data_IF_471947965994
#
_entry.id   IF_471947965994
#
_cell.length_a   1.000
_cell.length_b   1.000
_cell.length_c   1.000
_cell.angle_alpha   90.00
_cell.angle_beta   90.00
_cell.angle_gamma   90.00
#
_symmetry.space_group_name_H-M   'P 1'
#
loop_
_entity.id
_entity.type
_entity.pdbx_description
1 polymer ?
#
# COMPACT_ATOMS: atom_id res chain seq x y z
N UNK A 1 19.74 -9.53 -0.91
CA UNK A 1 19.06 -8.09 -0.52
C UNK A 1 19.33 -7.11 -1.04
N UNK A 2 20.84 -7.23 -0.72
CA UNK A 2 21.84 -5.82 -1.48
C UNK A 2 21.33 -5.62 -2.80
N UNK A 3 20.93 -6.20 -3.96
CA UNK A 3 20.11 -6.26 -5.43
C UNK A 3 18.99 -5.37 -5.61
N UNK A 4 18.06 -5.66 -4.49
CA UNK A 4 16.66 -4.69 -4.49
C UNK A 4 16.16 -3.74 -4.07
N UNK A 5 16.13 -3.06 -5.42
CA UNK A 5 15.24 -1.73 -5.22
C UNK A 5 13.60 -1.66 -5.14
N UNK A 6 13.11 -1.10 -3.80
CA UNK A 6 11.95 -1.21 -3.73
C UNK A 6 11.83 0.49 -4.14
N UNK A 7 10.57 0.45 -4.84
CA UNK A 7 10.06 1.78 -4.74
C UNK A 7 8.82 2.01 -3.76
N UNK A 8 8.89 3.30 -3.13
CA UNK A 8 7.83 3.49 -2.41
C UNK A 8 7.00 4.66 -2.79
N UNK A 9 6.06 4.58 -3.59
CA UNK A 9 4.87 5.59 -3.71
C UNK A 9 3.89 5.98 -2.62
N UNK A 10 4.23 7.18 -2.49
CA UNK A 10 3.33 7.85 -0.87
C UNK A 10 4.61 7.40 0.45
N UNK A 11 5.81 7.52 0.52
CA UNK A 11 6.87 6.95 1.28
C UNK A 11 7.20 8.26 2.40
N UNK A 12 6.38 9.56 2.22
CA UNK A 12 7.10 10.69 2.87
C UNK A 12 6.31 10.93 4.02
N UNK A 13 5.54 10.06 4.48
CA UNK A 13 4.22 10.08 5.79
C UNK A 13 3.52 8.78 6.13
N UNK A 14 3.00 8.46 7.36
CA UNK A 14 2.32 7.86 7.37
C UNK A 14 2.03 6.29 7.29
N UNK A 15 1.95 5.97 7.04
CA UNK A 15 2.40 4.30 6.94
C UNK A 15 3.53 4.07 5.61
N UNK A 16 3.20 4.77 4.54
CA UNK A 16 4.43 4.30 3.69
C UNK A 16 5.79 5.32 4.19
N UNK A 17 6.09 5.72 4.96
CA UNK A 17 6.93 6.68 5.67
C UNK A 17 7.45 5.14 6.63
N UNK A 18 6.45 4.65 7.34
CA UNK A 18 7.25 3.36 7.98
C UNK A 18 7.09 2.33 7.20
N UNK A 19 7.26 2.08 6.04
CA UNK A 19 7.47 0.87 5.54
C UNK A 19 8.74 1.25 4.90
N UNK A 20 9.28 2.65 4.44
CA UNK A 20 10.45 3.00 3.96
C UNK A 20 11.46 2.88 5.14
N UNK A 21 11.41 3.24 6.23
CA UNK A 21 11.68 2.51 7.35
C UNK A 21 12.33 1.63 7.71
N UNK A 22 10.89 0.47 7.74
CA UNK A 22 11.36 -0.97 7.94
C UNK A 22 12.09 -1.10 6.91
N UNK A 23 12.05 -1.34 5.70
CA UNK A 23 12.79 -1.49 4.46
C UNK A 23 14.59 -1.29 4.35
N UNK A 24 14.53 0.03 5.16
CA UNK A 24 15.94 0.07 5.27
C UNK A 24 16.62 -0.06 6.22
N UNK A 25 15.94 -0.63 7.39
CA UNK A 25 16.65 -1.33 8.73
C UNK A 25 16.69 -2.78 8.23
N UNK A 26 15.98 -3.11 7.34
CA UNK A 26 16.53 -4.26 6.76
C UNK A 26 17.33 -4.78 5.61
N UNK A 27 18.31 -3.86 5.20
CA UNK A 27 19.17 -3.89 4.33
C UNK A 27 18.32 -3.95 2.90
N UNK A 28 17.11 -3.49 2.48
CA UNK A 28 16.89 -2.84 1.20
C UNK A 28 17.24 -1.41 0.79
N UNK A 29 17.43 -1.55 -0.57
CA UNK A 29 17.72 0.12 -1.47
C UNK A 29 16.43 0.58 -1.17
N UNK A 30 15.90 1.39 -0.96
CA UNK A 30 14.25 2.51 -1.36
C UNK A 30 14.58 3.42 -1.70
N UNK A 31 14.09 3.51 -2.64
CA UNK A 31 13.02 4.93 -3.42
C UNK A 31 12.18 5.11 -2.77
N UNK A 32 11.79 6.45 -2.97
CA UNK A 32 10.53 7.08 -2.25
C UNK A 32 10.49 8.09 -3.38
N UNK A 33 9.14 8.07 -4.11
CA UNK A 33 8.43 9.15 -4.87
C UNK A 33 8.25 10.19 -4.32
N UNK A 34 8.75 11.39 -4.15
CA UNK A 34 8.35 12.41 -3.70
C UNK A 34 7.99 13.97 -4.44
N UNK A 35 6.66 14.28 -4.53
CA UNK A 35 6.39 15.41 -5.61
C UNK A 35 6.94 16.94 -5.01
N UNK A 36 7.87 17.29 -3.84
CA UNK A 36 8.61 18.18 -3.31
C UNK A 36 9.75 17.14 -2.42
N UNK A 37 10.98 17.05 -3.52
CA UNK A 37 12.01 16.04 -2.85
C UNK A 37 12.95 17.09 -1.92
N UNK A 38 13.02 18.33 -1.85
CA UNK A 38 13.26 19.25 -0.55
C UNK A 38 12.70 19.03 0.45
N UNK A 39 11.64 18.96 0.45
CA UNK A 39 10.24 18.57 1.93
C UNK A 39 10.78 17.36 2.28
N UNK A 40 10.93 16.52 1.48
CA UNK A 40 10.81 14.63 2.00
C UNK A 40 12.43 14.31 2.08
N UNK A 41 13.16 14.75 1.92
CA UNK A 41 14.75 14.23 1.51
C UNK A 41 14.89 14.76 3.65
N UNK A 42 14.77 15.41 4.08
CA UNK A 42 15.14 16.21 5.52
C UNK A 42 13.98 14.97 6.15
N UNK A 43 13.00 14.58 5.81
CA UNK A 43 12.20 13.51 7.04
C UNK A 43 12.46 12.13 6.22
N UNK A 44 13.43 11.90 5.27
CA UNK A 44 13.88 10.41 4.90
C UNK A 44 15.05 10.04 5.25
N UNK A 45 15.72 10.81 5.36
CA UNK A 45 17.15 11.16 5.65
C UNK A 45 17.98 10.25 5.34
N UNK A 46 18.79 9.34 5.72
CA UNK A 46 19.46 7.87 4.85
C UNK A 46 18.01 6.90 4.05
N UNK A 47 17.29 6.44 4.97
CA UNK A 47 16.62 5.63 4.66
C UNK A 47 15.86 5.50 2.99
N UNK A 48 15.94 6.35 2.80
CA UNK A 48 15.92 6.41 0.97
C UNK A 48 16.19 7.29 -0.25
N UNK A 49 16.63 6.91 -1.19
CA UNK A 49 16.83 7.79 -2.24
C UNK A 49 15.51 8.26 -3.06
N UNK A 50 15.35 9.79 -2.56
CA UNK A 50 14.35 10.55 -2.91
C UNK A 50 14.39 11.03 -3.99
N UNK A 51 13.44 10.23 -5.01
CA UNK A 51 12.92 11.01 -6.38
C UNK A 51 11.70 11.76 -6.82
N UNK A 52 12.11 12.93 -7.59
CA UNK A 52 11.29 13.67 -7.93
C UNK A 52 9.93 13.21 -8.74
N UNK A 53 8.57 13.42 -8.54
CA UNK A 53 7.67 12.93 -9.16
C UNK A 53 6.42 12.98 -8.59
N UNK A 54 5.20 13.04 -9.32
CA UNK A 54 3.78 12.84 -8.95
C UNK A 54 3.04 11.89 -9.66
N UNK A 55 2.09 10.95 -9.25
CA UNK A 55 1.59 9.81 -9.72
C UNK A 55 0.66 10.73 -10.83
N UNK A 56 -0.33 11.86 -10.54
CA UNK A 56 -1.09 12.58 -11.46
C UNK A 56 -0.08 12.78 -12.75
N UNK A 57 0.96 12.73 -12.92
CA UNK A 57 1.69 13.18 -13.90
C UNK A 57 2.65 12.08 -14.68
N UNK A 58 2.26 11.51 -15.59
CA UNK A 58 2.91 9.70 -15.71
C UNK A 58 4.48 10.13 -16.27
N UNK A 59 4.58 11.59 -17.04
CA UNK A 59 5.83 11.74 -17.58
C UNK A 59 6.97 11.74 -16.41
N UNK A 60 6.89 12.06 -15.31
CA UNK A 60 7.39 11.90 -14.25
C UNK A 60 7.88 10.86 -13.42
N UNK A 61 7.26 10.20 -13.91
CA UNK A 61 7.49 8.32 -13.63
C UNK A 61 9.07 7.83 -13.83
N UNK A 62 8.94 7.94 -15.37
CA UNK A 62 10.09 6.85 -15.68
C UNK A 62 11.43 6.90 -14.97
N UNK A 63 11.86 8.01 -14.26
CA UNK A 63 13.19 7.79 -13.71
C UNK A 63 13.14 7.19 -12.35
N UNK A 64 11.85 7.12 -11.80
CA UNK A 64 11.35 6.93 -10.53
C UNK A 64 11.39 5.15 -10.30
N UNK A 65 10.87 4.49 -11.53
CA UNK A 65 10.37 2.83 -11.96
C UNK A 65 11.80 2.22 -12.77
N UNK A 66 12.82 2.97 -12.47
CA UNK A 66 14.07 2.72 -13.68
C UNK A 66 14.51 1.49 -12.82
N UNK A 67 14.84 0.05 -13.00
CA UNK A 67 15.64 -1.05 -12.17
C UNK A 67 15.03 -1.08 -10.44
N UNK A 68 13.50 -0.65 -10.87
CA UNK A 68 12.68 -1.23 -9.47
C UNK A 68 12.41 -2.77 -9.91
N UNK A 69 13.04 -3.42 -8.07
CA UNK A 69 12.34 -4.93 -8.45
C UNK A 69 11.14 -5.16 -7.92
N UNK A 70 10.28 -4.09 -6.73
CA UNK A 70 9.18 -3.84 -6.24
C UNK A 70 9.01 -2.73 -6.14
N UNK A 71 7.35 -2.85 -5.86
CA UNK A 71 6.66 -1.09 -6.08
C UNK A 71 5.53 -1.59 -4.97
N UNK A 72 5.83 -0.95 -3.99
CA UNK A 72 4.71 -0.25 -3.03
C UNK A 72 3.79 1.03 -3.69
N UNK A 73 2.29 0.89 -3.26
CA UNK A 73 1.73 2.51 -3.82
C UNK A 73 1.11 2.22 -2.34
N UNK A 74 1.33 3.21 -1.62
CA UNK A 74 0.39 3.78 -0.08
C UNK A 74 0.30 5.43 -0.65
N UNK A 75 0.11 5.73 -1.79
CA UNK A 75 -0.49 6.82 -2.02
C UNK A 75 -1.85 7.49 -2.33
N UNK A 76 -2.23 8.51 -1.11
CA UNK A 76 -4.11 8.33 -0.93
C UNK A 76 -3.83 9.78 -0.71
N UNK A 77 -5.44 10.12 -1.02
CA UNK A 77 -5.16 11.80 -0.18
C UNK A 77 -5.72 11.99 1.06
N UNK A 78 -5.28 13.04 1.37
CA UNK A 78 -5.49 13.34 3.24
C UNK A 78 -6.85 12.84 3.73
N UNK A 79 -6.47 12.84 5.24
CA UNK A 79 -7.77 12.44 5.43
C UNK A 79 -8.84 13.67 6.02
N UNK A 80 -9.92 13.36 5.38
CA UNK A 80 -10.81 14.41 5.89
C UNK A 80 -11.67 14.45 4.19
N UNK A 81 -12.83 15.77 3.85
CA UNK A 81 -13.14 15.91 3.13
C UNK A 81 -12.45 15.73 1.74
N UNK A 82 -12.83 15.72 0.82
CA UNK A 82 -11.77 15.80 -0.64
C UNK A 82 -12.85 15.86 -2.19
N UNK A 83 -12.85 16.20 -2.78
CA UNK A 83 -13.55 16.01 -4.42
C UNK A 83 -12.93 15.14 -4.58
N UNK A 84 -14.00 14.43 -5.61
CA UNK A 84 -13.54 13.39 -6.47
C UNK A 84 -12.46 13.11 -7.12
N UNK A 85 -12.54 14.34 -8.08
CA UNK A 85 -11.59 14.45 -8.88
C UNK A 85 -10.44 14.07 -8.36
N UNK A 86 -9.83 14.52 -7.08
CA UNK A 86 -8.62 14.51 -6.66
C UNK A 86 -8.51 13.16 -6.17
N UNK A 87 -9.41 12.50 -5.64
CA UNK A 87 -9.63 11.21 -5.45
C UNK A 87 -9.03 10.20 -6.39
N UNK A 88 -9.75 10.47 -7.79
CA UNK A 88 -9.51 9.75 -8.88
C UNK A 88 -8.14 10.09 -9.85
N UNK A 89 -7.91 11.37 -9.61
CA UNK A 89 -6.20 11.55 -9.90
C UNK A 89 -5.30 10.53 -9.35
N UNK A 90 -5.71 10.81 -8.07
CA UNK A 90 -4.32 10.09 -6.93
C UNK A 90 -4.58 8.58 -6.82
N UNK A 91 -5.87 8.42 -6.63
CA UNK A 91 -5.93 6.99 -5.80
C UNK A 91 -6.36 5.69 -6.53
N UNK A 92 -6.88 6.37 -8.29
CA UNK A 92 -7.29 5.74 -9.11
C UNK A 92 -6.19 5.92 -10.33
N UNK A 93 -6.10 6.84 -10.75
CA UNK A 93 -5.61 7.13 -12.00
C UNK A 93 -3.88 7.19 -11.83
N UNK A 94 -3.43 7.51 -10.56
CA UNK A 94 -2.18 7.55 -10.21
C UNK A 94 -1.17 5.61 -9.92
N UNK A 95 -2.48 5.17 -9.40
CA UNK A 95 -2.06 3.67 -9.46
C UNK A 95 -2.14 3.49 -11.02
N UNK A 96 -2.96 3.76 -12.11
CA UNK A 96 -2.97 2.78 -13.56
C UNK A 96 -1.36 3.90 -13.95
N UNK A 97 -1.00 5.25 -13.67
CA UNK A 97 -0.12 5.79 -14.54
C UNK A 97 1.10 4.96 -13.55
N UNK A 98 1.42 4.43 -12.21
CA UNK A 98 2.41 4.08 -11.99
C UNK A 98 2.34 2.80 -12.46
N UNK A 99 1.30 1.82 -12.61
CA UNK A 99 1.20 0.59 -12.99
C UNK A 99 2.03 0.70 -14.86
N UNK A 100 1.29 1.59 -15.56
CA UNK A 100 2.03 1.63 -16.98
C UNK A 100 3.38 2.33 -17.04
N UNK A 101 3.82 2.93 -16.23
CA UNK A 101 5.35 3.17 -16.17
C UNK A 101 6.09 2.03 -16.12
N UNK A 102 5.89 1.55 -15.01
CA UNK A 102 6.55 0.31 -14.50
C UNK A 102 6.45 -1.30 -15.23
N UNK A 103 5.56 -0.86 -16.22
CA UNK A 103 5.35 -2.04 -17.45
C UNK A 103 6.35 -1.40 -18.38
N UNK A 104 6.09 -0.60 -19.09
CA UNK A 104 6.71 0.25 -19.84
C UNK A 104 8.83 0.23 -19.79
N UNK A 105 8.89 0.22 -18.34
CA UNK A 105 10.47 -0.39 -17.89
C UNK A 105 10.62 -1.45 -17.60
N UNK A 106 10.06 -2.50 -18.22
CA UNK A 106 10.21 -3.78 -18.31
C UNK A 106 10.13 -4.66 -16.82
N UNK A 107 9.75 -3.86 -15.50
CA UNK A 107 8.93 -4.75 -14.62
C UNK A 107 8.34 -5.70 -14.34
N UNK A 108 9.17 -6.85 -14.03
CA UNK A 108 8.87 -7.79 -13.99
C UNK A 108 8.78 -8.78 -12.23
N UNK A 109 8.86 -7.49 -11.15
CA UNK A 109 8.71 -7.94 -9.61
C UNK A 109 7.06 -7.43 -9.01
N UNK A 110 6.77 -7.52 -8.09
CA UNK A 110 5.85 -7.53 -7.48
C UNK A 110 5.18 -5.95 -7.30
N UNK A 111 3.96 -5.54 -7.71
CA UNK A 111 3.23 -4.68 -7.18
C UNK A 111 2.45 -4.72 -5.98
N UNK A 112 2.53 -4.35 -4.69
CA UNK A 112 1.90 -4.13 -3.63
C UNK A 112 1.14 -3.25 -3.20
N UNK A 113 -0.11 -3.31 -3.00
CA UNK A 113 -0.98 -2.19 -3.13
C UNK A 113 -1.73 -1.89 -1.36
N UNK A 114 -1.53 -0.27 -1.17
CA UNK A 114 -2.60 -0.07 0.41
C UNK A 114 -3.97 0.19 -0.17
N UNK A 115 -4.64 -0.21 -0.05
CA UNK A 115 -6.50 -0.18 0.21
C UNK A 115 -7.01 -0.20 1.36
N UNK A 116 -8.04 -0.24 1.70
CA UNK A 116 -8.99 -0.19 2.93
C UNK A 116 -10.38 -1.32 2.31
N UNK A 117 -10.17 -1.52 4.16
CA UNK A 117 -11.09 -3.13 4.35
C UNK A 117 -12.24 -1.98 3.73
N UNK A 118 -13.76 -2.88 3.25
CA UNK A 118 -15.33 -1.69 3.27
C UNK A 118 -15.41 -1.74 1.59
N UNK A 119 -13.86 -2.03 0.60
CA UNK A 119 -13.89 -1.72 -0.49
C UNK A 119 -15.11 -2.61 -1.73
N UNK A 120 -15.05 -3.76 -0.82
CA UNK A 120 -16.00 -4.64 -1.70
C UNK A 120 -17.50 -5.10 -1.15
N UNK A 121 -17.30 -4.67 0.36
CA UNK A 121 -18.87 -4.68 1.33
C UNK A 121 -19.26 -3.38 1.82
N UNK A 122 -20.33 -3.87 1.38
CA UNK A 122 -21.65 -2.08 1.82
C UNK A 122 -21.53 -1.60 3.04
N UNK A 123 -21.78 -0.82 3.85
CA UNK A 123 -22.09 -0.63 4.79
C UNK A 123 -22.24 1.32 5.22
N UNK A 124 -23.00 1.21 6.52
CA UNK A 124 -23.34 2.76 6.48
C UNK A 124 -22.00 3.31 6.36
N UNK A 125 -21.07 2.45 7.15
CA UNK A 125 -20.14 3.84 7.42
C UNK A 125 -19.18 4.27 6.26
N UNK A 126 -18.81 3.07 5.30
CA UNK A 126 -18.83 2.84 3.62
C UNK A 126 -19.47 4.07 3.21
N UNK A 127 -20.74 3.80 2.79
CA UNK A 127 -21.41 5.50 2.48
C UNK A 127 -21.02 6.08 2.57
N UNK A 128 -20.90 6.20 3.79
CA UNK A 128 -20.79 7.71 4.25
C UNK A 128 -19.66 8.37 4.18
N UNK A 129 -18.68 7.37 4.14
CA UNK A 129 -17.34 7.76 3.87
C UNK A 129 -16.83 8.08 2.45
N UNK A 130 -18.03 7.24 1.30
CA UNK A 130 -17.81 7.75 0.24
C UNK A 130 -18.33 9.09 -0.03
N UNK A 131 -19.81 9.56 0.82
CA UNK A 131 -20.26 10.80 0.45
C UNK A 131 -19.23 11.91 0.61
N UNK A 132 -18.19 11.76 2.03
CA UNK A 132 -17.54 12.27 2.38
C UNK A 132 -16.04 13.18 1.35
N UNK A 133 -15.95 11.81 1.22
CA UNK A 133 -14.67 11.67 0.85
C UNK A 133 -14.39 11.26 -0.73
N UNK A 134 -15.02 11.69 -1.50
CA UNK A 134 -15.64 11.51 -3.11
C UNK A 134 -15.21 10.38 -3.50
N UNK A 135 -16.18 9.30 -3.57
CA UNK A 135 -16.30 8.21 -3.80
C UNK A 135 -14.98 7.24 -3.32
N UNK A 136 -14.08 7.40 -2.25
CA UNK A 136 -12.73 6.95 -2.48
C UNK A 136 -12.57 5.60 -2.41
N UNK A 137 -13.62 4.63 -1.92
CA UNK A 137 -13.60 2.99 -2.02
C UNK A 137 -14.16 2.65 -2.94
N UNK A 138 -14.97 3.00 -4.10
CA UNK A 138 -15.23 2.79 -5.20
C UNK A 138 -14.23 2.95 -6.39
N UNK A 139 -13.25 4.02 -5.97
CA UNK A 139 -11.82 4.10 -6.82
C UNK A 139 -11.20 3.57 -6.50
N UNK A 140 -11.08 3.19 -5.41
CA UNK A 140 -10.07 2.04 -4.52
C UNK A 140 -10.25 0.62 -5.56
N UNK A 141 -11.48 0.25 -5.61
CA UNK A 141 -11.99 -1.23 -5.67
C UNK A 141 -11.30 -0.92 -7.09
N UNK A 142 -11.81 0.06 -8.20
CA UNK A 142 -11.30 0.04 -9.58
C UNK A 142 -10.16 -0.21 -9.60
N UNK A 143 -9.06 0.37 -8.80
CA UNK A 143 -7.87 0.35 -8.90
C UNK A 143 -7.05 -1.72 -8.51
N UNK A 144 -8.08 -1.53 -7.49
CA UNK A 144 -7.61 -3.51 -7.37
C UNK A 144 -7.91 -4.16 -8.50
N UNK A 145 -9.65 -4.05 -9.29
CA UNK A 145 -9.79 -4.52 -10.31
C UNK A 145 -8.72 -4.25 -11.61
N UNK A 146 -8.07 -2.85 -11.87
CA UNK A 146 -6.96 -2.90 -13.01
C UNK A 146 -5.67 -3.42 -12.64
N UNK A 147 -5.49 -3.36 -11.24
CA UNK A 147 -4.19 -4.09 -10.93
C UNK A 147 -4.14 -5.23 -11.37
N UNK A 148 -5.31 -6.49 -10.79
CA UNK A 148 -5.49 -8.03 -11.34
C UNK A 148 -5.50 -8.21 -12.66
N UNK A 149 -6.13 -7.08 -13.44
CA UNK A 149 -6.31 -7.57 -14.70
C UNK A 149 -5.05 -6.98 -15.54
N UNK A 150 -3.66 -6.48 -14.95
CA UNK A 150 -2.64 -5.61 -15.54
C UNK A 150 -1.26 -7.20 -15.60
N UNK A 151 -1.74 -7.97 -15.58
CA UNK A 151 -0.60 -9.20 -15.71
C UNK A 151 0.71 -9.03 -14.47
N UNK A 152 0.68 -8.20 -13.80
CA UNK A 152 1.61 -7.68 -13.28
C UNK A 152 1.81 -8.71 -11.85
N UNK A 153 2.89 -9.43 -11.44
CA UNK A 153 2.64 -10.09 -10.28
C UNK A 153 2.50 -9.31 -8.52
N UNK A 154 1.18 -9.62 -8.06
CA UNK A 154 0.60 -8.26 -7.04
C UNK A 154 0.63 -8.80 -5.75
N UNK A 155 0.32 -8.09 -4.97
CA UNK A 155 -0.41 -7.59 -3.16
C UNK A 155 -1.31 -6.87 -2.86
N UNK A 156 -2.45 -7.18 -3.09
CA UNK A 156 -3.66 -5.86 -2.50
C UNK A 156 -3.88 -6.40 -1.16
N UNK A 157 -3.45 -5.09 -0.28
CA UNK A 157 -3.53 -5.38 1.27
C UNK A 157 -4.50 -4.34 1.87
N UNK A 158 -5.68 -4.68 2.08
CA UNK A 158 -6.90 -3.84 2.34
C UNK A 158 -6.65 -3.52 4.07
N UNK A 159 -6.10 -2.50 4.78
CA UNK A 159 -5.95 -2.27 5.81
C UNK A 159 -7.06 -1.89 6.48
N UNK A 160 -7.77 -2.68 7.99
CA UNK A 160 -9.08 -1.46 8.79
C UNK A 160 -7.95 -0.24 9.04
N UNK A 161 -9.15 0.23 9.81
CA UNK A 161 -9.17 1.94 10.45
C UNK A 161 -7.58 2.26 10.98
N UNK A 162 -6.59 3.01 10.14
CA UNK A 162 -5.32 3.21 10.77
C UNK A 162 -5.03 3.99 11.99
N UNK A 163 -4.42 3.32 12.89
CA UNK A 163 -4.26 4.59 13.97
C UNK A 163 -2.57 4.71 14.32
N UNK A 164 -2.76 5.93 14.59
CA UNK A 164 -1.19 6.32 15.25
C UNK A 164 -0.73 5.87 16.39
N UNK A 165 -0.12 4.23 17.14
CA UNK A 165 -0.25 3.67 18.11
C UNK A 165 1.03 2.82 17.70
N UNK A 166 1.79 2.63 18.69
CA UNK A 166 2.69 1.74 18.22
C UNK A 166 2.35 0.16 18.00
N UNK A 167 3.35 -0.42 17.05
CA UNK A 167 3.07 -1.80 16.55
C UNK A 167 3.46 -2.77 17.25
N UNK A 168 3.11 -4.09 17.05
CA UNK A 168 3.88 -5.26 17.84
C UNK A 168 3.46 -5.35 19.09
N UNK A 169 1.89 -4.87 19.46
CA UNK A 169 1.60 -5.01 20.64
C UNK A 169 0.59 -6.23 21.14
N UNK A 170 -0.11 -6.18 19.13
CA UNK A 170 -1.88 -6.68 19.64
C UNK A 170 -1.30 -7.86 18.23
N UNK A 171 -2.31 -8.83 18.28
CA UNK A 171 -2.92 -10.22 17.35
C UNK A 171 -2.63 -9.36 15.87
N UNK A 172 -2.23 -10.11 15.44
CA UNK A 172 -2.58 -9.70 13.60
C UNK A 172 -3.63 -10.46 13.39
N UNK A 173 -4.57 -10.21 12.57
CA UNK A 173 -5.43 -10.64 11.90
C UNK A 173 -5.10 -11.09 10.28
N UNK A 174 -5.02 -12.24 9.52
CA UNK A 174 -5.33 -11.74 8.19
C UNK A 174 -6.11 -12.32 7.40
N UNK A 175 -7.29 -12.00 6.90
CA UNK A 175 -8.69 -12.59 6.31
C UNK A 175 -8.63 -12.64 4.92
N UNK A 176 -8.86 -13.05 4.38
CA UNK A 176 -9.17 -13.10 2.95
C UNK A 176 -10.55 -13.06 2.77
N UNK A 177 -11.44 -13.03 3.74
CA UNK A 177 -13.13 -12.97 3.82
C UNK A 177 -13.22 -11.35 3.90
N UNK A 178 -14.17 -10.75 2.96
CA UNK A 178 -14.81 -9.19 3.05
C UNK A 178 -15.08 -9.04 3.91
N UNK A 179 -14.80 -8.15 5.39
CA UNK A 179 -15.55 -6.97 5.97
C UNK A 179 -16.32 -5.67 5.88
N UNK A 180 -17.32 -5.30 6.59
CA UNK A 180 -17.74 -4.23 5.86
C UNK A 180 -16.52 -3.17 6.78
N UNK A 181 -16.30 -1.73 6.32
CA UNK A 181 -15.87 -0.86 7.01
C UNK A 181 -15.96 -0.59 8.27
N UNK A 182 -15.75 -0.38 9.79
CA UNK A 182 -16.40 -0.28 10.99
C UNK A 182 -14.85 -0.13 11.82
N UNK A 183 -15.27 0.48 12.64
CA UNK A 183 -14.16 1.38 13.50
C UNK A 183 -13.49 -0.74 14.31
N UNK A 184 -14.46 -0.90 14.51
CA UNK A 184 -14.29 -2.23 15.12
C UNK A 184 -12.94 -3.03 14.36
N UNK A 185 -12.64 -3.15 12.96
CA UNK A 185 -11.61 -3.38 12.36
C UNK A 185 -10.42 -2.51 12.41
N UNK A 186 -9.77 -2.28 13.15
CA UNK A 186 -8.23 -1.14 13.41
C UNK A 186 -6.93 -1.82 13.56
N UNK A 187 -6.12 -1.13 13.25
CA UNK A 187 -4.72 -1.44 13.30
C UNK A 187 -3.90 -0.31 13.12
N UNK A 188 -2.73 -0.58 13.93
CA UNK A 188 -1.43 0.51 14.10
C UNK A 188 -0.85 0.58 12.29
N UNK A 189 -0.99 1.49 12.30
CA UNK A 189 0.46 2.23 10.51
C UNK A 189 1.76 1.18 10.91
N UNK A 190 2.00 0.82 12.01
CA UNK A 190 3.17 0.03 12.54
C UNK A 190 2.81 -1.29 11.89
N UNK A 191 2.15 -1.82 12.33
CA UNK A 191 1.36 -3.12 12.16
C UNK A 191 1.28 -3.78 10.45
N UNK A 192 0.56 -2.71 9.63
CA UNK A 192 0.66 -2.35 8.39
C UNK A 192 1.98 -2.44 7.53
N UNK A 193 2.86 -1.66 8.19
CA UNK A 193 4.19 -1.49 7.23
C UNK A 193 4.55 -2.70 7.77
N UNK A 194 4.68 -3.46 8.75
CA UNK A 194 5.31 -4.84 8.95
C UNK A 194 4.37 -5.47 8.18
N UNK A 195 3.49 -5.68 7.91
CA UNK A 195 2.79 -6.69 7.37
C UNK A 195 3.30 -6.15 4.96
N UNK A 196 3.55 -5.42 5.40
CA UNK A 196 4.07 -4.88 3.47
C UNK A 196 5.16 -5.45 3.90
N UNK A 197 6.23 -5.30 4.27
CA UNK A 197 7.66 -5.81 4.61
C UNK A 197 7.53 -7.54 4.62
N UNK A 198 6.82 -7.99 5.51
CA UNK A 198 6.66 -9.64 5.55
C UNK A 198 6.05 -9.79 4.46
N UNK A 199 5.18 -8.99 3.43
CA UNK A 199 4.41 -10.17 2.19
C UNK A 199 5.43 -9.63 1.26
N UNK A 200 6.57 -8.71 1.24
CA UNK A 200 7.19 -8.25 -0.02
C UNK A 200 8.13 -9.45 -0.92
N UNK A 201 8.39 -10.44 -0.19
CA UNK A 201 8.76 -11.66 -0.66
C UNK A 201 8.51 -13.12 -0.57
N UNK A 202 7.78 -13.09 0.37
CA UNK A 202 7.02 -14.64 0.32
C UNK A 202 5.81 -14.70 -1.03
N UNK A 203 6.27 -16.23 -1.22
CA UNK A 203 5.56 -16.65 -2.91
C UNK A 203 4.40 -16.45 -2.52
N UNK A 204 3.55 -16.90 -1.26
CA UNK A 204 2.31 -17.53 -0.60
C UNK A 204 1.50 -16.01 -0.62
N UNK A 205 1.86 -14.26 -1.13
CA UNK A 205 1.15 -13.21 -1.12
C UNK A 205 1.09 -12.76 -2.89
N UNK A 206 1.71 -13.92 -3.19
CA UNK A 206 1.53 -13.68 -5.14
C UNK A 206 0.05 -13.47 -5.21
N UNK A 207 0.05 -12.26 -6.12
CA UNK A 207 -1.35 -12.72 -6.41
C UNK A 207 -2.42 -12.63 -5.54
N UNK A 208 -2.02 -12.34 -4.37
CA UNK A 208 -3.30 -12.24 -3.40
C UNK A 208 -4.04 -10.73 -3.16
N UNK A 209 -5.11 -10.94 -1.98
CA UNK A 209 -5.81 -9.98 -1.87
C UNK A 209 -6.41 -10.32 -0.30
N UNK A 210 -5.87 -9.45 0.16
CA UNK A 210 -6.09 -10.16 1.97
C UNK A 210 -6.51 -8.48 2.78
N UNK A 211 -7.04 -9.12 3.62
CA UNK A 211 -7.54 -7.89 4.94
C UNK A 211 -6.66 -7.94 6.27
N UNK A 212 -6.07 -6.83 6.68
CA UNK A 212 -5.01 -7.33 7.74
C UNK A 212 -5.98 -5.96 8.96
N UNK A 213 -5.77 -6.39 10.03
CA UNK A 213 -6.83 -6.11 10.84
C UNK A 213 -6.17 -6.22 12.66
N UNK A 214 -6.36 -5.72 13.21
CA UNK A 214 -6.08 -6.59 14.96
C UNK A 214 -6.99 -7.32 14.97
N UNK A 215 -6.56 -8.45 15.41
CA UNK A 215 -7.11 -9.82 16.28
C UNK A 215 -7.33 -9.41 17.34
N UNK A 216 -7.49 -10.53 18.35
CA UNK A 216 -7.49 -10.60 20.10
C UNK A 216 -6.71 -11.16 20.71
N UNK A 217 -6.43 -10.21 21.79
CA UNK A 217 -5.05 -10.28 22.66
C UNK A 217 -3.67 -10.13 22.30
N UNK A 218 -2.73 -10.70 22.86
CA UNK A 218 -1.46 -10.43 22.31
C UNK A 218 -0.95 -10.76 21.43
N UNK A 219 0.40 -10.01 20.55
CA UNK A 219 0.93 -10.93 19.35
C UNK A 219 1.64 -11.97 19.41
N UNK A 220 1.04 -12.80 18.43
CA UNK A 220 2.68 -14.19 18.57
C UNK A 220 2.09 -15.10 17.56
N UNK A 221 1.07 -15.07 16.68
CA UNK A 221 1.06 -15.67 15.51
C UNK A 221 2.24 -15.37 14.43
N UNK A 222 3.26 -16.05 14.10
CA UNK A 222 4.41 -16.02 13.05
C UNK A 222 3.66 -16.01 11.87
N UNK A 223 4.47 -14.82 11.17
CA UNK A 223 4.31 -14.11 9.60
C UNK A 223 3.83 -15.46 8.71
N UNK A 224 4.65 -16.18 8.93
CA UNK A 224 4.84 -17.75 7.84
C UNK A 224 3.27 -18.28 7.76
N UNK A 225 3.07 -18.01 9.38
CA UNK A 225 1.34 -18.94 9.40
C UNK A 225 0.31 -17.82 8.94
N UNK A 226 0.31 -16.53 9.48
CA UNK A 226 -0.68 -15.99 8.75
C UNK A 226 -0.41 -16.04 7.11
N UNK A 227 0.74 -15.42 6.61
CA UNK A 227 0.84 -15.10 5.49
C UNK A 227 0.87 -16.65 4.48
N UNK A 228 1.19 -18.01 5.02
CA UNK A 228 1.19 -19.31 4.21
C UNK A 228 -0.32 -19.89 4.08
N UNK A 229 -0.65 -19.31 4.72
CA UNK A 229 -2.26 -19.80 3.93
C UNK A 229 -3.24 -19.32 3.06
N UNK A 230 -2.79 -18.27 2.85
CA UNK A 230 -2.94 -17.45 1.28
C UNK A 230 -3.74 -17.98 0.27
N UNK A 231 -4.31 -17.93 -0.46
CA UNK A 231 -5.28 -18.48 -1.90
C UNK A 231 -5.24 -17.16 -2.81
N UNK A 232 -4.35 -17.32 -3.95
CA UNK A 232 -4.27 -16.61 -4.58
C UNK A 232 -5.89 -16.73 -5.26
N UNK A 233 -6.10 -15.06 -5.55
CA UNK A 233 -7.12 -14.63 -6.56
C UNK A 233 -7.52 -15.04 -7.95
N UNK A 234 -8.34 -15.40 -8.07
CA UNK A 234 -9.29 -16.38 -9.40
C UNK A 234 -9.13 -15.17 -10.37
#
# INVERSE_FOLDING_TARGET
>A
MQDQVVLVIGGTRGTGLLIVESLARDGYRVRALARNPGQAAPRLGSAAEVVAGDVTRPETLPAAVKDVTHLIFTAGVAVGPARERLIVATEYEGVRNALASARRAGFSGRFLYMTSIGVTRRSLSATLLNLVKGNTLRWRRRAEEDIRASGVDYTIIRAGFLLNSAGGRRAIEVSQEAHPLSPRYRIARADVAETFVEALNRPSTSRTTFEVMWGRGPRRTPWDQLLGQLRQDA
#
